data_IF_117897651495
#
_entry.id   IF_117897651495
#
_cell.length_a   1.000
_cell.length_b   1.000
_cell.length_c   1.000
_cell.angle_alpha   90.00
_cell.angle_beta   90.00
_cell.angle_gamma   90.00
#
_symmetry.space_group_name_H-M   'P 1'
#
loop_
_entity.id
_entity.type
_entity.pdbx_description
1 polymer ?
#
# COMPACT_ATOMS: atom_id res chain seq x y z
N UNK A 1 10.81 -23.79 -37.74
CA UNK A 1 11.31 -23.26 -36.73
C UNK A 1 12.27 -24.67 -35.68
N UNK A 2 11.26 -25.67 -35.83
CA UNK A 2 12.00 -26.64 -35.05
C UNK A 2 13.32 -27.49 -35.97
N UNK A 3 14.42 -27.40 -34.83
CA UNK A 3 15.47 -28.26 -35.22
C UNK A 3 14.88 -30.00 -35.02
N UNK A 4 14.27 -30.42 -34.23
CA UNK A 4 14.21 -31.61 -34.08
C UNK A 4 13.01 -32.28 -33.54
N UNK A 5 12.04 -33.15 -34.05
CA UNK A 5 11.08 -33.71 -33.06
C UNK A 5 11.35 -35.45 -32.47
N UNK A 6 11.19 -35.83 -31.27
CA UNK A 6 11.66 -36.82 -30.80
C UNK A 6 10.47 -37.10 -29.68
N UNK A 7 9.96 -38.29 -29.92
CA UNK A 7 9.11 -39.61 -29.10
C UNK A 7 9.85 -39.82 -28.46
N UNK A 8 9.98 -39.55 -27.07
CA UNK A 8 10.18 -40.39 -26.04
C UNK A 8 9.06 -41.12 -24.88
N UNK A 9 8.66 -42.17 -25.16
CA UNK A 9 7.80 -42.92 -24.13
C UNK A 9 6.02 -42.68 -24.58
N UNK A 10 5.69 -41.78 -23.74
CA UNK A 10 4.13 -40.85 -23.99
C UNK A 10 4.60 -39.42 -24.32
N UNK A 11 5.24 -38.97 -25.04
CA UNK A 11 5.91 -37.80 -25.21
C UNK A 11 6.64 -37.73 -26.38
N UNK A 12 6.25 -36.26 -26.84
CA UNK A 12 6.48 -35.71 -27.76
C UNK A 12 7.36 -34.58 -28.06
N UNK A 13 8.51 -34.68 -27.92
CA UNK A 13 9.34 -33.52 -27.34
C UNK A 13 9.85 -32.60 -28.81
N UNK A 14 9.60 -31.53 -28.75
CA UNK A 14 9.93 -31.08 -29.68
C UNK A 14 11.16 -29.52 -29.82
N UNK A 15 12.62 -29.72 -30.49
CA UNK A 15 13.69 -28.90 -30.17
C UNK A 15 13.69 -28.05 -31.10
N UNK A 16 13.62 -26.84 -30.55
CA UNK A 16 13.54 -25.60 -31.08
C UNK A 16 14.54 -25.18 -31.79
N UNK A 17 15.32 -24.52 -32.95
CA UNK A 17 16.10 -24.27 -33.64
C UNK A 17 16.43 -22.62 -32.90
N UNK A 18 17.44 -23.06 -32.18
CA UNK A 18 17.91 -21.18 -30.80
C UNK A 18 18.32 -20.27 -31.72
N UNK A 19 18.66 -20.63 -32.91
CA UNK A 19 19.13 -19.74 -33.90
C UNK A 19 18.26 -18.33 -34.06
N UNK A 20 17.30 -19.38 -35.15
CA UNK A 20 16.09 -18.98 -35.56
C UNK A 20 15.19 -18.18 -34.95
N UNK A 21 14.61 -18.82 -33.53
CA UNK A 21 14.16 -18.92 -32.83
C UNK A 21 14.98 -17.09 -32.21
N UNK A 22 16.05 -16.98 -31.27
CA UNK A 22 17.10 -16.09 -31.32
C UNK A 22 16.53 -14.36 -32.11
N UNK A 23 16.95 -14.73 -33.18
CA UNK A 23 16.56 -13.87 -34.42
C UNK A 23 15.72 -13.21 -34.61
N UNK A 24 14.05 -14.41 -34.04
CA UNK A 24 13.04 -13.93 -34.44
C UNK A 24 12.04 -12.88 -33.38
N UNK A 25 12.64 -13.39 -31.96
CA UNK A 25 12.63 -12.83 -30.53
C UNK A 25 13.07 -11.13 -30.41
N UNK A 26 14.60 -11.39 -30.63
CA UNK A 26 15.41 -10.02 -31.21
C UNK A 26 14.73 -9.06 -31.95
N UNK A 27 14.22 -9.38 -33.40
CA UNK A 27 13.42 -8.46 -33.98
C UNK A 27 12.28 -8.43 -33.39
N UNK A 28 11.36 -8.92 -32.79
CA UNK A 28 9.81 -8.19 -32.53
C UNK A 28 10.23 -7.53 -31.11
N UNK A 29 11.13 -7.90 -30.55
CA UNK A 29 12.19 -6.77 -29.37
C UNK A 29 12.56 -5.52 -29.99
N UNK A 30 13.10 -5.38 -30.99
CA UNK A 30 13.67 -4.19 -31.34
C UNK A 30 12.30 -3.75 -32.35
N UNK A 31 11.43 -3.79 -32.75
CA UNK A 31 10.19 -3.21 -33.44
C UNK A 31 8.72 -3.32 -32.54
N UNK A 32 8.92 -3.75 -31.77
CA UNK A 32 7.88 -3.51 -31.12
C UNK A 32 8.37 -2.46 -29.81
N UNK A 33 9.54 -2.36 -29.35
CA UNK A 33 10.15 -1.56 -28.10
C UNK A 33 9.75 -1.64 -26.89
N UNK A 34 8.37 -0.83 -26.71
CA UNK A 34 8.16 -0.56 -25.24
C UNK A 34 6.72 -1.54 -25.01
N UNK A 35 6.40 -2.07 -26.12
CA UNK A 35 4.72 -2.49 -26.24
C UNK A 35 5.73 -3.81 -26.39
N UNK A 36 6.54 -4.42 -26.55
CA UNK A 36 7.06 -6.11 -26.34
C UNK A 36 5.84 -6.65 -25.65
N UNK A 37 5.40 -7.45 -25.38
CA UNK A 37 4.56 -8.20 -24.79
C UNK A 37 3.41 -7.82 -24.36
N UNK A 38 2.80 -7.07 -25.24
CA UNK A 38 1.85 -6.36 -24.71
C UNK A 38 0.44 -7.14 -25.25
N UNK A 39 -0.34 -7.38 -24.78
CA UNK A 39 -1.45 -8.12 -25.03
C UNK A 39 -3.14 -7.38 -24.56
N UNK A 40 -4.16 -7.73 -25.43
CA UNK A 40 -5.50 -7.43 -25.56
C UNK A 40 -5.99 -7.99 -24.48
N UNK A 41 -6.00 -8.91 -23.77
CA UNK A 41 -6.96 -10.22 -22.74
C UNK A 41 -7.75 -9.36 -21.85
N UNK A 42 -7.62 -8.66 -21.43
CA UNK A 42 -8.03 -7.21 -20.64
C UNK A 42 -9.05 -6.76 -21.42
N UNK A 43 -9.23 -6.46 -22.18
CA UNK A 43 -9.84 -5.25 -23.64
C UNK A 43 -10.51 -4.58 -22.53
N UNK A 44 -9.49 -3.68 -22.21
CA UNK A 44 -9.58 -2.21 -21.61
C UNK A 44 -10.47 -2.45 -19.90
N UNK A 45 -10.95 -3.26 -19.79
CA UNK A 45 -11.41 -4.08 -18.22
C UNK A 45 -10.42 -3.25 -17.63
N UNK A 46 -11.67 -2.51 -16.20
CA UNK A 46 -11.24 -1.89 -15.25
C UNK A 46 -10.30 -3.07 -14.09
N UNK A 47 -9.22 -3.00 -13.43
CA UNK A 47 -8.94 -3.84 -12.13
C UNK A 47 -8.18 -2.85 -11.36
N UNK A 48 -8.98 -2.81 -10.34
CA UNK A 48 -8.54 -2.04 -8.81
C UNK A 48 -8.13 -2.61 -8.12
N UNK A 49 -6.28 -2.11 -7.37
CA UNK A 49 -5.80 -3.18 -7.04
C UNK A 49 -5.35 -2.01 -5.92
N UNK A 50 -5.81 -2.34 -4.47
CA UNK A 50 -5.43 -1.98 -3.20
C UNK A 50 -3.55 -2.76 -2.73
N UNK A 51 -2.85 -1.61 -3.02
CA UNK A 51 -1.34 -1.69 -2.69
C UNK A 51 -0.41 -1.24 -1.89
N UNK A 52 -0.91 -0.22 -1.28
CA UNK A 52 0.08 1.05 -0.51
C UNK A 52 -0.96 1.32 0.43
N UNK A 53 -1.30 1.11 1.88
CA UNK A 53 -2.19 1.06 2.46
C UNK A 53 -1.59 1.29 4.27
N UNK A 54 -1.09 2.50 4.74
CA UNK A 54 -0.05 1.88 6.01
C UNK A 54 -1.28 2.84 6.47
N UNK A 55 -0.84 2.90 8.03
CA UNK A 55 -1.55 3.85 9.21
C UNK A 55 -0.78 4.72 9.15
N UNK A 56 -1.81 6.40 9.08
CA UNK A 56 -1.28 7.32 9.21
C UNK A 56 -0.58 7.54 10.84
N UNK A 57 0.22 8.54 11.09
CA UNK A 57 0.90 8.20 12.44
C UNK A 57 1.80 7.58 12.97
N UNK A 58 2.55 6.49 12.12
CA UNK A 58 3.57 5.32 11.79
C UNK A 58 4.02 5.41 11.00
N UNK A 59 5.42 5.21 11.40
CA UNK A 59 6.72 5.01 10.06
C UNK A 59 5.99 3.75 8.89
N UNK A 60 6.62 3.82 7.42
CA UNK A 60 6.36 3.32 6.87
C UNK A 60 7.38 1.96 6.68
N UNK A 61 6.78 0.83 7.04
CA UNK A 61 7.86 -0.25 7.40
C UNK A 61 8.22 -1.53 5.90
N UNK A 62 9.04 -2.22 6.18
CA UNK A 62 9.58 -3.22 5.03
C UNK A 62 8.15 -4.11 4.91
N UNK A 63 7.19 -4.70 5.87
CA UNK A 63 5.95 -4.84 5.23
C UNK A 63 5.25 -3.85 4.48
N UNK A 64 5.13 -2.59 4.85
CA UNK A 64 4.10 -2.08 3.36
C UNK A 64 5.34 -1.71 1.89
N UNK A 65 6.49 -1.31 2.11
CA UNK A 65 7.25 -1.86 1.12
C UNK A 65 6.72 -3.20 0.26
N UNK A 66 7.24 -3.89 1.19
CA UNK A 66 6.52 -5.70 0.07
C UNK A 66 4.86 -5.65 -0.73
N UNK A 67 4.20 -4.99 0.09
CA UNK A 67 2.62 -5.17 -0.40
C UNK A 67 3.10 -3.73 -1.43
N UNK A 68 3.37 -2.97 -1.44
CA UNK A 68 3.04 -1.77 -2.68
C UNK A 68 4.15 -2.38 -4.07
N UNK A 69 5.02 -2.84 -3.63
CA UNK A 69 5.83 -3.50 -4.56
C UNK A 69 5.37 -4.57 -5.43
N UNK A 70 4.98 -5.50 -4.79
CA UNK A 70 3.75 -6.38 -5.23
C UNK A 70 2.76 -5.58 -6.30
N UNK A 71 2.00 -4.84 -5.42
CA UNK A 71 0.85 -4.40 -6.04
C UNK A 71 1.22 -3.56 -7.22
N UNK A 72 2.32 -2.90 -7.44
CA UNK A 72 3.00 -2.36 -8.46
C UNK A 72 3.57 -3.21 -9.89
N UNK A 73 3.53 -4.44 -9.63
CA UNK A 73 4.63 -5.19 -10.51
C UNK A 73 3.06 -6.16 -10.95
N UNK A 74 2.00 -6.15 -10.43
CA UNK A 74 0.98 -6.17 -10.89
C UNK A 74 0.24 -5.78 -11.47
N UNK A 75 -0.16 -4.64 -11.18
CA UNK A 75 -0.42 -3.25 -12.34
C UNK A 75 0.27 -3.34 -13.19
N UNK A 76 1.55 -3.31 -13.30
CA UNK A 76 2.32 -3.50 -14.79
C UNK A 76 1.57 -4.81 -15.95
N UNK A 77 1.98 -6.03 -14.89
CA UNK A 77 1.56 -7.26 -15.51
C UNK A 77 0.25 -7.01 -16.47
N UNK A 78 -0.82 -6.34 -15.44
CA UNK A 78 -2.31 -6.23 -15.83
C UNK A 78 -2.46 -5.39 -17.44
N UNK A 79 -1.74 -4.13 -16.73
CA UNK A 79 -1.22 -3.04 -17.79
C UNK A 79 -0.71 -3.54 -19.24
N UNK A 80 0.26 -4.69 -19.19
CA UNK A 80 0.23 -5.59 -20.33
C UNK A 80 -0.54 -6.23 -20.76
N UNK A 81 -1.55 -6.99 -20.19
CA UNK A 81 -2.68 -7.48 -20.62
C UNK A 81 -3.77 -6.95 -21.12
N UNK A 82 -4.07 -5.56 -21.35
CA UNK A 82 -4.75 -4.67 -21.98
C UNK A 82 -5.75 -4.32 -20.48
N UNK A 83 -5.56 -4.31 -19.49
CA UNK A 83 -6.33 -3.74 -18.83
C UNK A 83 -6.45 -2.27 -18.27
N UNK A 84 -7.21 -1.66 -17.53
CA UNK A 84 -7.05 -0.09 -17.57
C UNK A 84 -6.29 -0.93 -15.84
N UNK A 85 -6.00 -0.40 -15.18
CA UNK A 85 -5.34 -0.76 -13.65
C UNK A 85 -5.31 0.53 -13.01
N UNK A 86 -6.23 0.35 -11.54
CA UNK A 86 -6.54 1.86 -10.88
C UNK A 86 -5.86 1.36 -9.84
N UNK A 87 -4.56 1.55 -9.46
CA UNK A 87 -4.25 1.77 -7.93
C UNK A 87 -4.76 2.32 -6.76
N UNK A 88 -5.12 2.05 -5.81
CA UNK A 88 -5.83 2.76 -4.42
C UNK A 88 -4.83 2.62 -3.91
N UNK A 89 -4.79 3.71 -2.60
CA UNK A 89 -3.97 3.60 -1.17
C UNK A 89 -4.78 3.82 -0.68
N UNK A 90 -5.51 2.62 0.23
CA UNK A 90 -6.61 2.56 1.32
C UNK A 90 -5.66 3.04 2.85
N UNK A 91 -5.43 4.47 3.31
CA UNK A 91 -5.20 4.38 4.39
C UNK A 91 -5.60 4.49 5.48
N UNK A 92 -4.93 3.94 6.49
CA UNK A 92 -6.11 3.59 7.95
C UNK A 92 -5.61 4.99 9.07
N UNK A 93 -6.78 5.51 8.68
CA UNK A 93 -6.47 7.24 8.99
C UNK A 93 -8.17 6.89 10.12
N UNK A 94 -8.65 5.57 10.94
CA UNK A 94 -9.69 5.64 11.24
C UNK A 94 -9.82 4.59 12.52
N UNK A 95 -10.49 4.89 13.46
CA UNK A 95 -10.76 3.42 14.34
C UNK A 95 -10.23 4.17 16.00
N UNK A 96 -10.17 3.55 16.89
CA UNK A 96 -9.94 3.97 18.37
C UNK A 96 -8.77 3.99 18.82
N UNK A 97 -7.55 4.06 17.79
CA UNK A 97 -6.38 4.22 17.62
C UNK A 97 -6.59 5.79 17.41
N UNK A 98 -7.18 6.50 16.97
CA UNK A 98 -7.14 7.91 17.32
C UNK A 98 -7.62 8.52 17.79
N UNK A 99 -8.45 7.49 18.41
CA UNK A 99 -9.23 8.03 19.74
C UNK A 99 -8.31 8.44 21.08
N UNK A 100 -7.38 7.14 21.21
CA UNK A 100 -6.31 7.26 21.84
C UNK A 100 -5.39 8.01 21.97
N UNK A 101 -4.94 8.60 20.54
CA UNK A 101 -4.00 9.11 19.94
C UNK A 101 -4.54 10.83 20.63
N UNK A 102 -5.77 11.04 20.42
CA UNK A 102 -6.47 12.58 20.71
C UNK A 102 -6.18 12.54 22.01
N UNK A 103 -6.25 11.70 23.06
CA UNK A 103 -5.96 11.77 24.26
C UNK A 103 -4.70 11.85 25.08
N UNK A 104 -3.75 11.06 23.97
CA UNK A 104 -2.55 11.21 24.68
C UNK A 104 -1.85 12.84 24.12
N UNK A 105 -2.24 13.49 22.81
CA UNK A 105 -2.06 14.68 22.61
C UNK A 105 -2.21 15.79 23.68
N UNK A 106 -3.84 15.50 24.07
CA UNK A 106 -4.09 16.35 25.11
C UNK A 106 -3.05 16.33 26.33
N UNK A 107 -3.20 15.28 26.95
CA UNK A 107 -2.24 14.89 28.06
C UNK A 107 -1.04 15.43 28.16
N UNK A 108 -0.16 15.32 26.96
CA UNK A 108 1.46 14.90 26.72
C UNK A 108 1.64 15.62 25.67
N UNK A 109 0.94 16.23 24.50
CA UNK A 109 1.07 16.50 23.62
C UNK A 109 2.00 18.41 22.96
N UNK A 110 2.35 18.30 22.08
CA UNK A 110 2.61 19.72 21.95
C UNK A 110 2.62 19.98 20.49
N UNK A 111 1.99 20.92 19.97
CA UNK A 111 1.83 21.26 18.57
C UNK A 111 2.97 21.77 18.23
N UNK A 112 3.67 22.74 18.58
CA UNK A 112 4.80 22.67 17.72
C UNK A 112 5.75 21.42 17.69
N UNK A 113 6.16 20.39 18.49
CA UNK A 113 6.77 19.21 18.07
C UNK A 113 6.06 18.29 17.09
N UNK A 114 4.71 18.38 17.30
CA UNK A 114 4.26 17.75 16.13
C UNK A 114 4.34 18.31 15.19
N UNK A 115 3.81 19.83 14.49
CA UNK A 115 4.29 20.26 13.42
C UNK A 115 6.07 20.15 13.04
N UNK A 116 6.95 19.73 13.99
CA UNK A 116 8.25 19.61 13.45
C UNK A 116 8.74 18.23 13.29
N UNK A 117 7.86 17.26 13.83
CA UNK A 117 8.62 16.38 13.33
C UNK A 117 6.75 14.89 13.64
N UNK A 118 6.05 15.15 12.25
CA UNK A 118 4.60 14.60 12.69
C UNK A 118 4.62 12.82 12.89
N UNK A 119 5.25 12.01 12.33
CA UNK A 119 5.06 10.80 12.51
C UNK A 119 5.65 10.61 13.87
N UNK A 120 7.22 10.69 14.00
CA UNK A 120 7.80 10.46 14.70
C UNK A 120 6.96 10.66 16.86
N UNK A 121 6.45 12.57 16.14
CA UNK A 121 5.70 12.74 17.98
C UNK A 121 4.23 12.08 18.25
N UNK A 122 3.79 11.82 17.06
CA UNK A 122 2.78 10.77 16.83
C UNK A 122 2.46 9.66 17.61
N UNK A 123 3.84 9.15 16.76
CA UNK A 123 4.31 7.23 17.09
C UNK A 123 4.84 7.52 18.79
N UNK A 124 5.37 8.43 19.02
CA UNK A 124 5.97 8.58 20.92
C UNK A 124 4.44 9.00 21.69
N UNK A 125 3.77 9.37 21.05
CA UNK A 125 2.33 9.54 21.97
C UNK A 125 1.46 8.48 21.90
N UNK A 126 1.81 7.70 20.42
CA UNK A 126 0.77 6.49 20.70
C UNK A 126 1.45 5.60 21.42
N UNK A 127 2.78 5.03 21.30
CA UNK A 127 3.83 4.25 22.14
C UNK A 127 3.27 4.45 23.57
N UNK A 128 3.29 6.20 24.03
CA UNK A 128 3.57 6.26 25.34
C UNK A 128 1.93 5.88 26.39
N UNK A 129 0.84 6.12 25.26
CA UNK A 129 -0.69 5.69 25.72
C UNK A 129 -0.74 4.87 25.96
N UNK A 130 -0.44 3.55 25.19
CA UNK A 130 -0.39 1.98 24.94
C UNK A 130 0.51 1.50 26.58
N UNK A 131 1.22 2.10 26.85
CA UNK A 131 2.29 1.43 27.97
C UNK A 131 1.40 2.76 29.19
N UNK A 132 1.20 3.34 29.35
CA UNK A 132 0.57 4.15 30.79
C UNK A 132 -1.14 3.39 30.73
N UNK A 133 -1.93 2.46 29.45
CA UNK A 133 -2.83 1.78 29.92
C UNK A 133 -2.88 0.34 30.68
N UNK A 134 -1.54 -0.07 30.71
CA UNK A 134 -1.55 -0.96 31.63
C UNK A 134 -1.16 -0.78 33.15
N UNK A 135 -1.30 0.70 33.35
CA UNK A 135 -1.29 1.18 34.61
C UNK A 135 -2.70 1.86 35.22
N UNK A 136 -2.81 2.51 34.25
CA UNK A 136 -4.65 3.16 33.81
C UNK A 136 -5.33 2.65 33.14
N UNK A 137 -6.21 1.99 33.30
CA UNK A 137 -6.67 1.08 32.32
C UNK A 137 -8.41 1.97 31.72
N UNK A 138 -8.47 3.71 32.59
CA UNK A 138 -9.59 4.54 32.17
C UNK A 138 -8.93 5.41 31.33
N UNK A 139 -7.55 4.96 30.56
CA UNK A 139 -7.16 5.72 29.33
C UNK A 139 -7.73 5.10 28.50
N UNK A 140 -7.81 3.82 28.42
CA UNK A 140 -8.96 3.03 27.17
C UNK A 140 -10.09 3.32 27.04
N UNK A 141 -10.97 3.70 28.36
CA UNK A 141 -12.04 3.98 27.99
C UNK A 141 -12.22 5.37 27.49
N UNK A 142 -11.37 6.33 28.02
CA UNK A 142 -11.26 7.93 27.33
C UNK A 142 -10.83 7.78 25.77
N UNK A 143 -10.12 6.97 25.33
CA UNK A 143 -9.88 6.70 24.22
C UNK A 143 -10.89 5.81 23.59
N UNK A 144 -12.14 5.41 23.74
CA UNK A 144 -13.13 5.10 23.30
C UNK A 144 -14.18 5.99 23.32
N UNK A 145 -14.01 6.78 24.07
CA UNK A 145 -15.11 7.83 24.00
C UNK A 145 -14.54 9.04 23.02
N UNK A 146 -13.10 9.05 22.73
CA UNK A 146 -13.03 10.40 21.98
C UNK A 146 -12.90 9.84 20.15
N UNK A 147 -12.49 8.33 20.49
CA UNK A 147 -13.38 8.01 19.01
C UNK A 147 -14.44 7.81 18.55
N UNK A 148 -15.27 7.73 19.92
CA UNK A 148 -17.38 7.86 20.05
C UNK A 148 -17.21 9.53 19.29
N UNK A 149 -17.36 10.37 20.08
CA UNK A 149 -17.07 12.08 19.39
C UNK A 149 -16.39 12.08 17.91
N UNK A 150 -15.78 11.44 17.84
CA UNK A 150 -15.38 11.64 16.09
C UNK A 150 -16.23 11.06 15.10
N UNK A 151 -16.79 9.50 15.31
CA UNK A 151 -17.73 9.36 14.66
C UNK A 151 -19.22 10.12 14.93
N UNK A 152 -19.69 11.01 15.75
CA UNK A 152 -20.56 11.52 15.81
C UNK A 152 -20.45 13.02 15.63
N UNK A 153 -19.16 12.97 14.90
CA UNK A 153 -18.65 14.47 13.89
C UNK A 153 -18.91 15.87 15.27
N UNK A 154 -18.54 15.54 16.67
CA UNK A 154 -17.79 16.30 17.15
C UNK A 154 -16.64 17.21 16.79
N UNK A 155 -16.71 18.23 16.67
CA UNK A 155 -15.83 19.59 16.17
C UNK A 155 -14.27 19.16 16.47
N UNK A 156 -14.21 19.24 17.85
CA UNK A 156 -12.75 19.39 18.09
C UNK A 156 -12.39 17.91 17.93
N UNK A 157 -13.14 16.72 18.01
CA UNK A 157 -12.19 15.41 17.94
C UNK A 157 -12.09 15.19 16.03
N UNK A 158 -13.01 15.77 15.08
CA UNK A 158 -13.03 15.87 13.77
C UNK A 158 -11.49 17.17 13.57
N UNK A 159 -11.32 18.18 14.15
CA UNK A 159 -10.18 19.29 13.69
C UNK A 159 -9.05 18.14 14.04
N UNK A 160 -8.73 17.46 15.54
CA UNK A 160 -8.01 16.90 15.85
C UNK A 160 -7.15 15.95 14.51
N UNK A 161 -8.06 14.97 14.78
CA UNK A 161 -8.31 14.21 13.78
C UNK A 161 -7.93 14.35 12.17
N UNK A 162 -8.53 15.44 12.02
CA UNK A 162 -8.07 16.28 10.48
C UNK A 162 -6.70 16.71 10.17
N UNK A 163 -5.98 17.60 11.10
CA UNK A 163 -4.95 18.06 11.50
C UNK A 163 -3.83 16.61 11.84
N UNK A 164 -4.00 15.62 12.74
CA UNK A 164 -2.86 14.49 12.70
C UNK A 164 -2.97 13.86 11.05
N UNK A 165 -4.29 13.86 10.39
CA UNK A 165 -3.97 13.06 9.18
C UNK A 165 -3.01 13.98 8.26
N UNK A 166 -3.57 15.34 8.08
CA UNK A 166 -2.72 15.96 7.09
C UNK A 166 -1.31 16.01 7.77
N UNK A 167 -1.04 16.14 8.54
CA UNK A 167 0.09 16.71 8.80
C UNK A 167 1.48 15.46 9.10
N UNK A 168 0.64 13.87 8.77
CA UNK A 168 1.40 12.76 8.48
C UNK A 168 1.09 12.53 7.07
N UNK A 169 0.54 13.36 6.38
CA UNK A 169 0.59 12.76 4.77
C UNK A 169 1.34 14.05 3.98
N UNK A 170 2.24 15.07 4.72
CA UNK A 170 2.82 15.79 4.12
C UNK A 170 4.38 15.62 4.13
N UNK A 171 4.84 14.55 5.23
CA UNK A 171 5.89 13.87 4.95
C UNK A 171 6.15 12.26 4.30
#
# INVERSE_FOLDING_TARGET
AFEKVVATGPYVNFFLDKSKISDQVIKSVIEAGADYGQQDEGHGQNITIDLSSPNIAKPFSVGHLRSTVIGDALSNIFRKMGYNTIKINHLGDWGKQFGLLMVAYKKWGSKEAVEANPIDELLKLYVRINAEIENDPELDEEGRKWFKKLEDGDPEATELWQWFRDESLVE
#
